data_IF_866328169863
#
_entry.id   IF_866328169863
#
_cell.length_a   1.000
_cell.length_b   1.000
_cell.length_c   1.000
_cell.angle_alpha   90.00
_cell.angle_beta   90.00
_cell.angle_gamma   90.00
#
_symmetry.space_group_name_H-M   'P 1'
#
loop_
_entity.id
_entity.type
_entity.pdbx_description
1 polymer ?
#
# COMPACT_ATOMS: atom_id res chain seq x y z
N UNK A 1 7.13 -28.45 28.81
CA UNK A 1 7.99 -26.89 28.93
C UNK A 1 8.87 -26.49 27.41
N UNK A 2 7.34 -26.80 26.65
CA UNK A 2 7.60 -26.54 24.84
C UNK A 2 6.53 -25.15 24.87
N UNK A 3 5.56 -25.63 25.25
CA UNK A 3 4.16 -24.82 25.36
C UNK A 3 4.14 -23.02 25.54
N UNK A 4 4.85 -23.18 26.68
CA UNK A 4 5.27 -21.30 27.14
C UNK A 4 6.00 -20.83 25.86
N UNK A 5 6.97 -21.26 25.48
CA UNK A 5 7.75 -20.32 24.21
C UNK A 5 6.96 -19.90 22.82
N UNK A 6 5.86 -21.40 22.62
CA UNK A 6 5.37 -21.05 21.73
C UNK A 6 4.11 -19.82 21.87
N UNK A 7 3.21 -20.44 22.94
CA UNK A 7 2.29 -18.88 23.65
C UNK A 7 2.90 -17.31 23.48
N UNK A 8 4.31 -17.50 24.13
CA UNK A 8 4.98 -16.54 24.27
C UNK A 8 5.27 -16.12 22.75
N UNK A 9 5.82 -16.61 21.87
CA UNK A 9 6.15 -16.12 20.29
C UNK A 9 4.87 -15.89 19.99
N UNK A 10 4.07 -16.67 19.86
CA UNK A 10 2.44 -16.79 19.21
C UNK A 10 1.60 -15.12 19.53
N UNK A 11 2.11 -14.95 21.18
CA UNK A 11 1.29 -13.86 21.43
C UNK A 11 2.40 -11.96 21.24
N UNK A 12 3.62 -12.55 21.28
CA UNK A 12 4.29 -11.55 20.16
C UNK A 12 4.20 -11.56 19.15
N UNK A 13 4.04 -12.20 18.29
CA UNK A 13 3.43 -12.33 17.06
C UNK A 13 2.68 -11.68 16.55
N UNK A 14 0.83 -11.78 17.46
CA UNK A 14 0.29 -11.37 17.20
C UNK A 14 0.14 -9.96 17.59
N UNK A 15 0.76 -9.59 18.61
CA UNK A 15 0.72 -8.02 19.20
C UNK A 15 1.83 -7.34 18.08
N UNK A 16 2.50 -7.71 17.68
CA UNK A 16 3.49 -7.16 16.80
C UNK A 16 2.40 -6.84 15.32
N UNK A 17 1.67 -8.00 15.05
CA UNK A 17 0.59 -7.71 14.06
C UNK A 17 -0.33 -6.64 14.42
N UNK A 18 -0.74 -6.46 15.79
CA UNK A 18 -1.98 -5.99 15.82
C UNK A 18 -0.83 -4.19 15.51
N UNK A 19 -0.32 -4.20 15.94
CA UNK A 19 1.02 -3.16 16.37
C UNK A 19 1.24 -2.56 14.47
N UNK A 20 1.32 -3.48 13.37
CA UNK A 20 1.86 -3.41 12.29
C UNK A 20 0.28 -2.97 12.00
N UNK A 21 -1.07 -3.51 12.20
CA UNK A 21 -2.22 -3.10 11.48
C UNK A 21 -2.23 -1.07 12.37
N UNK A 22 -2.55 -1.48 13.62
CA UNK A 22 -2.27 0.12 13.95
C UNK A 22 -1.83 0.90 13.06
N UNK A 23 -0.40 0.77 13.51
CA UNK A 23 0.56 1.62 12.23
C UNK A 23 0.04 1.91 10.81
N UNK A 24 -0.31 0.71 10.06
CA UNK A 24 -0.33 1.01 8.82
C UNK A 24 -2.09 1.76 8.60
N UNK A 25 -2.76 1.74 9.83
CA UNK A 25 -4.19 2.07 9.81
C UNK A 25 -3.64 3.88 9.96
N UNK A 26 -2.64 4.30 10.97
CA UNK A 26 -2.59 5.48 11.64
C UNK A 26 -2.15 6.17 10.44
N UNK A 27 -0.86 5.52 9.57
CA UNK A 27 -0.42 6.23 8.55
C UNK A 27 -1.74 6.23 7.53
N UNK A 28 -2.48 5.41 6.91
CA UNK A 28 -3.40 5.38 6.39
C UNK A 28 -4.00 6.97 6.30
N UNK A 29 -4.63 7.26 7.71
CA UNK A 29 -5.06 8.51 8.17
C UNK A 29 -4.29 9.41 7.84
N UNK A 30 -3.05 9.55 7.99
CA UNK A 30 -1.88 10.59 8.43
C UNK A 30 -2.46 10.84 6.40
N UNK A 31 -2.17 9.42 5.80
CA UNK A 31 -1.99 10.19 3.99
C UNK A 31 -3.61 10.88 3.77
N UNK A 32 -4.41 9.93 4.26
CA UNK A 32 -5.66 10.50 3.49
C UNK A 32 -6.12 12.09 3.84
N UNK A 33 -5.91 12.44 5.38
CA UNK A 33 -5.62 13.97 5.79
C UNK A 33 -4.72 14.81 4.62
N UNK A 34 -3.56 14.21 4.82
CA UNK A 34 -2.54 14.80 4.28
C UNK A 34 -2.91 14.92 2.40
N UNK A 35 -3.34 14.18 1.91
CA UNK A 35 -4.21 13.98 0.58
C UNK A 35 -4.98 14.75 0.72
N UNK A 36 -6.00 15.49 1.60
CA UNK A 36 -6.97 16.09 1.42
C UNK A 36 -6.61 18.10 1.42
N UNK A 37 -5.36 17.70 2.09
CA UNK A 37 -4.40 19.26 2.47
C UNK A 37 -3.61 19.36 1.17
N UNK A 38 -3.13 18.72 0.76
CA UNK A 38 -1.70 18.55 -0.15
C UNK A 38 -2.07 17.74 -1.61
N UNK A 39 -1.00 17.90 -2.23
CA UNK A 39 -1.09 17.31 -3.80
C UNK A 39 -0.21 15.97 -3.38
N UNK A 40 -0.74 14.71 -4.23
CA UNK A 40 0.01 13.32 -3.75
C UNK A 40 1.43 13.77 -4.07
N UNK A 41 2.17 14.75 -5.50
CA UNK A 41 3.35 15.10 -5.53
C UNK A 41 4.21 15.46 -3.84
N UNK A 42 3.59 16.36 -3.04
CA UNK A 42 4.17 16.29 -1.66
C UNK A 42 4.23 15.31 -0.80
N UNK A 43 3.01 14.41 -0.51
CA UNK A 43 2.81 12.88 -0.03
C UNK A 43 3.79 12.51 -0.73
N UNK A 44 4.23 12.12 -1.91
CA UNK A 44 5.13 10.84 -1.89
C UNK A 44 6.17 11.51 -1.74
N UNK A 45 6.80 12.95 -1.65
CA UNK A 45 8.14 13.53 -1.40
C UNK A 45 8.71 13.37 -0.21
N UNK A 46 7.51 13.45 1.09
CA UNK A 46 7.90 13.26 2.00
C UNK A 46 7.92 11.70 2.24
N UNK A 47 7.32 11.14 1.74
CA UNK A 47 7.31 9.29 1.68
C UNK A 47 8.96 9.41 1.89
N UNK A 48 9.05 9.34 0.80
CA UNK A 48 10.26 9.22 -0.18
C UNK A 48 11.63 9.56 0.80
N UNK A 49 11.58 10.81 1.72
CA UNK A 49 12.09 11.52 2.74
C UNK A 49 12.49 10.67 3.81
N UNK A 50 10.73 10.04 3.83
CA UNK A 50 10.72 9.29 5.26
C UNK A 50 11.70 7.26 5.25
N UNK A 51 11.38 7.17 3.80
CA UNK A 51 12.19 5.79 3.29
C UNK A 51 13.60 5.75 3.55
N UNK A 52 14.11 5.71 4.79
CA UNK A 52 15.54 5.14 4.90
C UNK A 52 15.61 4.54 4.26
N UNK A 53 17.01 4.63 3.72
CA UNK A 53 18.01 3.99 2.36
C UNK A 53 18.27 2.80 3.61
N UNK A 54 17.85 1.30 3.25
CA UNK A 54 17.67 0.42 4.08
C UNK A 54 18.79 -0.78 3.08
N UNK A 55 19.38 -1.66 2.74
CA UNK A 55 19.84 -2.59 2.17
C UNK A 55 18.47 -3.37 1.78
N UNK A 56 18.26 -4.28 0.72
CA UNK A 56 17.25 -4.42 -0.13
C UNK A 56 17.24 -6.06 0.73
N UNK A 57 16.14 -6.74 1.11
CA UNK A 57 15.97 -7.72 2.22
C UNK A 57 16.75 -9.24 1.10
N UNK A 58 17.20 -10.31 1.69
CA UNK A 58 17.22 -11.29 0.61
C UNK A 58 16.21 -11.63 0.03
N UNK A 59 16.36 -12.57 -1.00
CA UNK A 59 14.76 -13.04 -1.65
C UNK A 59 13.88 -13.86 -1.17
N UNK A 60 14.37 -14.62 -0.13
CA UNK A 60 13.36 -15.27 0.09
C UNK A 60 12.62 -14.42 1.46
N UNK A 61 13.29 -13.79 1.86
CA UNK A 61 13.13 -12.48 2.82
C UNK A 61 12.04 -11.66 2.26
N UNK A 62 12.62 -11.12 0.77
CA UNK A 62 11.46 -10.26 0.40
C UNK A 62 10.05 -10.49 -0.27
N UNK A 63 9.94 -12.27 -0.06
CA UNK A 63 8.58 -12.84 -0.48
C UNK A 63 7.78 -12.75 1.30
N UNK A 64 8.40 -13.43 1.96
CA UNK A 64 7.76 -13.39 3.23
C UNK A 64 6.75 -11.83 3.80
N UNK A 65 8.31 -10.55 3.40
CA UNK A 65 7.90 -9.54 3.98
C UNK A 65 6.65 -8.98 2.82
N UNK A 66 6.79 -9.51 1.65
CA UNK A 66 5.64 -9.02 0.34
C UNK A 66 4.46 -9.75 1.14
N UNK A 67 4.37 -11.36 1.77
CA UNK A 67 2.85 -11.90 1.39
C UNK A 67 2.14 -11.37 2.92
N UNK A 68 3.12 -11.29 4.14
CA UNK A 68 2.28 -10.51 5.28
C UNK A 68 2.24 -9.26 4.90
N UNK A 69 2.50 -8.54 4.59
CA UNK A 69 2.10 -7.09 4.15
C UNK A 69 0.59 -7.11 3.10
N UNK A 70 0.94 -8.06 1.77
CA UNK A 70 0.00 -8.19 0.94
C UNK A 70 -1.48 -8.72 1.83
N UNK A 71 -0.77 -9.63 2.76
CA UNK A 71 -2.25 -10.31 3.57
C UNK A 71 -2.84 -9.20 4.59
N UNK A 72 -2.11 -8.27 5.14
CA UNK A 72 -2.57 -7.41 6.30
C UNK A 72 -3.86 -5.97 5.19
N UNK A 73 -2.82 -6.01 3.89
CA UNK A 73 -3.90 -4.76 3.23
C UNK A 73 -4.96 -5.44 2.80
N UNK A 74 -4.91 -6.65 2.13
CA UNK A 74 -6.02 -7.13 1.48
C UNK A 74 -6.98 -7.66 2.68
N UNK A 75 -7.04 -8.28 3.94
CA UNK A 75 -7.59 -7.33 5.39
C UNK A 75 -8.18 -6.36 5.28
N UNK A 76 -7.53 -4.66 5.54
CA UNK A 76 -8.19 -3.87 5.13
C UNK A 76 -9.30 -3.49 4.17
N UNK A 77 -8.63 -4.21 3.06
CA UNK A 77 -9.20 -3.62 1.91
C UNK A 77 -10.81 -4.17 1.56
N UNK A 78 -11.26 -5.01 2.24
CA UNK A 78 -12.24 -5.68 2.78
C UNK A 78 -13.81 -5.13 3.97
N UNK A 79 -12.93 -4.45 4.25
CA UNK A 79 -13.57 -3.38 5.01
C UNK A 79 -14.77 -2.64 4.25
N UNK A 80 -15.87 -2.62 4.63
CA UNK A 80 -16.92 -1.34 4.07
C UNK A 80 -16.35 -0.50 4.08
N UNK A 81 -16.43 -0.14 5.21
CA UNK A 81 -15.81 1.59 5.64
C UNK A 81 -14.76 2.36 4.91
N UNK A 82 -13.95 1.43 4.26
CA UNK A 82 -12.88 1.77 3.97
C UNK A 82 -12.54 1.79 2.41
N UNK A 83 -13.90 1.37 1.71
CA UNK A 83 -14.11 1.34 0.41
C UNK A 83 -14.01 2.62 0.01
N UNK A 84 -13.12 2.66 -1.26
CA UNK A 84 -12.35 4.25 -2.24
C UNK A 84 -11.52 5.02 -1.13
N UNK A 85 -10.56 4.15 0.11
CA UNK A 85 -9.08 4.62 0.50
C UNK A 85 -8.04 3.90 -0.18
N UNK A 86 -8.55 3.05 -1.14
CA UNK A 86 -7.44 2.51 -1.82
C UNK A 86 -6.05 2.99 -2.50
N UNK A 87 -6.37 4.49 -2.63
CA UNK A 87 -4.55 5.24 -3.18
C UNK A 87 -4.08 5.64 -1.90
N UNK A 88 -4.93 6.08 -0.62
CA UNK A 88 -4.10 5.83 0.56
C UNK A 88 -3.32 5.15 1.30
N UNK A 89 -4.04 3.32 1.39
CA UNK A 89 -3.68 2.37 1.66
C UNK A 89 -2.45 2.08 0.43
N UNK A 90 -2.35 1.75 -1.01
CA UNK A 90 -1.19 1.72 -2.01
C UNK A 90 0.03 2.86 -1.22
N UNK A 91 -0.44 3.82 -0.67
CA UNK A 91 0.87 4.55 -0.37
C UNK A 91 1.12 4.35 0.82
N UNK A 92 0.51 3.97 2.16
CA UNK A 92 0.67 3.05 3.47
C UNK A 92 1.70 2.42 3.02
N UNK A 93 1.47 0.94 1.83
CA UNK A 93 1.76 0.02 1.72
C UNK A 93 2.81 0.28 1.23
N UNK A 94 3.42 1.21 0.26
CA UNK A 94 4.32 1.45 -0.47
C UNK A 94 5.98 2.33 0.87
N UNK A 95 5.20 3.37 1.61
CA UNK A 95 6.03 3.73 2.78
C UNK A 95 6.73 2.42 3.73
N UNK A 96 5.72 1.90 3.70
CA UNK A 96 6.18 0.28 4.89
C UNK A 96 7.18 -0.82 4.14
N UNK A 97 7.21 -0.69 3.12
CA UNK A 97 8.12 -1.54 1.47
C UNK A 97 9.38 -0.70 1.45
N UNK A 98 9.38 0.35 1.04
CA UNK A 98 9.94 1.32 1.35
C UNK A 98 11.53 1.35 2.17
N UNK A 99 10.80 1.09 3.52
CA UNK A 99 11.44 1.51 4.88
C UNK A 99 12.06 -0.05 4.87
N UNK A 100 11.49 -1.11 4.51
CA UNK A 100 12.61 -2.48 4.23
C UNK A 100 13.20 -2.35 3.23
N UNK A 101 13.56 -1.42 2.08
CA UNK A 101 14.31 -1.14 1.35
C UNK A 101 13.77 -2.01 -0.18
N UNK A 102 12.60 -1.98 -0.22
CA UNK A 102 11.69 -2.64 -1.21
C UNK A 102 10.90 -1.90 -1.64
N UNK A 103 11.42 -1.96 -2.95
CA UNK A 103 11.14 -0.60 -4.19
C UNK A 103 9.41 -1.51 -4.53
N UNK A 104 8.67 -0.56 -5.21
CA UNK A 104 7.26 -1.07 -5.51
C UNK A 104 6.76 0.18 -6.35
N UNK A 105 6.29 -0.02 -7.54
CA UNK A 105 5.34 0.81 -8.41
C UNK A 105 4.27 1.63 -8.22
N UNK A 106 3.64 2.49 -7.90
CA UNK A 106 2.19 2.97 -7.42
C UNK A 106 1.57 3.01 -9.10
N UNK A 107 0.47 2.40 -9.34
CA UNK A 107 -0.30 2.01 -10.28
C UNK A 107 -1.65 3.04 -10.02
N UNK A 108 -2.54 3.78 -11.00
CA UNK A 108 -3.88 3.80 -10.55
C UNK A 108 -4.08 3.48 -12.06
N UNK A 109 -5.65 2.98 -12.08
CA UNK A 109 -6.11 2.58 -12.63
C UNK A 109 -7.60 3.04 -12.67
N UNK A 110 -8.42 3.74 -13.46
CA UNK A 110 -9.60 4.04 -13.93
C UNK A 110 -11.17 2.54 -14.44
N UNK A 111 -11.81 3.07 -14.18
CA UNK A 111 -12.94 2.33 -15.07
C UNK A 111 -14.53 3.25 -15.38
N UNK A 112 -14.92 2.73 -16.05
CA UNK A 112 -16.05 3.72 -16.22
C UNK A 112 -17.07 2.15 -16.85
N UNK A 113 -17.68 2.09 -15.55
CA UNK A 113 -19.05 1.15 -15.87
C UNK A 113 -20.58 1.82 -15.84
N UNK A 114 -21.34 1.85 -16.80
CA UNK A 114 -22.86 2.40 -16.98
C UNK A 114 -22.82 3.88 -16.34
N UNK A 115 -21.82 4.98 -16.85
CA UNK A 115 -21.61 6.08 -16.33
C UNK A 115 -21.23 6.39 -15.28
N UNK A 116 -20.57 5.73 -14.56
CA UNK A 116 -20.08 5.71 -12.66
C UNK A 116 -18.45 5.50 -13.10
N UNK A 117 -17.94 6.96 -12.81
CA UNK A 117 -16.74 6.49 -13.09
C UNK A 117 -15.75 6.10 -11.64
N UNK A 118 -15.21 4.98 -11.72
CA UNK A 118 -14.16 4.25 -10.50
C UNK A 118 -12.93 4.38 -10.50
N UNK A 119 -12.68 5.07 -9.67
CA UNK A 119 -10.90 5.19 -9.49
C UNK A 119 -9.82 4.05 -8.38
N UNK A 120 -9.06 3.63 -9.05
CA UNK A 120 -8.75 2.43 -8.02
C UNK A 120 -6.86 2.66 -8.11
N UNK A 121 -6.39 1.91 -7.27
CA UNK A 121 -4.96 2.10 -6.91
C UNK A 121 -4.39 1.12 -6.39
N UNK A 122 -3.23 0.74 -6.46
CA UNK A 122 -2.72 -0.64 -6.19
C UNK A 122 -1.16 -0.60 -6.28
N UNK A 123 -0.28 -1.52 -5.90
CA UNK A 123 0.93 -1.85 -6.10
C UNK A 123 1.48 -2.88 -6.97
N UNK A 124 2.12 -2.73 -7.76
CA UNK A 124 2.97 -3.15 -8.34
C UNK A 124 4.88 -3.62 -8.25
N UNK A 125 5.26 -4.51 -8.61
CA UNK A 125 6.46 -4.60 -8.85
C UNK A 125 7.29 -5.55 -9.59
N UNK A 126 7.89 -5.77 -10.67
CA UNK A 126 8.34 -6.44 -11.70
C UNK A 126 6.99 -7.00 -12.40
N UNK A 127 6.18 -6.62 -12.50
CA UNK A 127 4.72 -7.08 -12.86
C UNK A 127 3.89 -8.06 -12.29
N UNK A 128 3.97 -7.93 -10.25
CA UNK A 128 3.38 -8.77 -9.89
C UNK A 128 2.85 -7.52 -9.04
N UNK A 129 1.64 -7.82 -8.84
CA UNK A 129 0.63 -7.23 -7.73
C UNK A 129 0.68 -7.61 -6.62
N UNK A 130 1.17 -6.23 -5.43
CA UNK A 130 1.02 -6.70 -3.93
C UNK A 130 -0.01 -6.58 -3.31
N UNK A 131 -0.82 -6.06 -3.67
CA UNK A 131 -2.34 -5.09 -2.99
C UNK A 131 -3.25 -5.73 -3.13
N UNK A 132 -3.85 -6.11 -4.52
CA UNK A 132 -4.29 -6.48 -5.63
C UNK A 132 -4.83 -7.97 -6.51
N UNK A 133 -6.15 -8.07 -6.40
CA UNK A 133 -5.92 -9.39 -7.45
C UNK A 133 -5.81 -9.14 -8.77
N UNK A 134 -5.54 -9.76 -9.75
CA UNK A 134 -5.47 -9.70 -11.18
C UNK A 134 -6.71 -10.11 -11.63
N UNK A 135 -8.35 -10.54 -11.20
CA UNK A 135 -9.54 -10.17 -11.92
C UNK A 135 -10.31 -8.85 -11.08
N UNK A 136 -9.27 -8.44 -10.42
CA UNK A 136 -10.36 -7.15 -9.57
C UNK A 136 -9.45 -5.87 -10.66
N UNK A 137 -8.59 -5.68 -10.89
CA UNK A 137 -7.46 -4.90 -11.59
C UNK A 137 -7.88 -4.82 -13.13
N UNK A 138 -8.32 -5.95 -13.71
CA UNK A 138 -8.49 -6.49 -15.38
C UNK A 138 -9.75 -5.56 -15.98
N UNK A 139 -10.31 -4.92 -14.81
CA UNK A 139 -11.37 -3.95 -15.22
C UNK A 139 -11.04 -2.70 -15.56
N UNK A 140 -9.91 -2.09 -15.23
CA UNK A 140 -9.17 -0.84 -14.69
C UNK A 140 -8.58 -0.84 -16.11
N UNK A 141 -8.49 0.80 -16.56
CA UNK A 141 -7.60 0.91 -17.25
C UNK A 141 -6.27 1.83 -16.62
N UNK A 142 -4.80 1.34 -17.14
CA UNK A 142 -4.09 1.70 -16.02
C UNK A 142 -3.36 3.29 -17.17
N UNK A 143 -3.78 4.34 -15.66
CA UNK A 143 -3.14 5.69 -16.54
C UNK A 143 -1.78 5.88 -16.65
N UNK A 144 -0.91 6.10 -17.60
CA UNK A 144 0.18 5.73 -17.95
C UNK A 144 0.98 7.00 -17.26
N UNK A 145 2.06 6.82 -16.60
CA UNK A 145 2.99 7.94 -15.55
C UNK A 145 3.22 9.42 -15.85
N UNK A 146 3.24 8.79 -17.41
CA UNK A 146 3.49 10.41 -17.97
C UNK A 146 2.23 11.52 -17.73
N UNK A 147 1.20 11.19 -17.77
CA UNK A 147 -0.24 11.60 -17.44
C UNK A 147 -0.56 11.90 -16.00
N UNK A 148 0.10 11.38 -14.95
CA UNK A 148 0.07 11.60 -13.47
C UNK A 148 1.19 13.25 -13.61
N UNK A 149 1.92 13.24 -14.48
CA UNK A 149 2.81 14.21 -14.53
C UNK A 149 1.92 15.54 -14.95
N UNK A 150 1.17 15.08 -15.68
CA UNK A 150 0.94 16.38 -16.57
C UNK A 150 -0.59 17.44 -16.42
N UNK A 151 -1.12 16.64 -15.38
CA UNK A 151 -2.71 17.12 -14.90
C UNK A 151 -2.84 18.46 -14.08
N UNK A 152 -1.49 18.49 -13.32
CA UNK A 152 -2.07 19.92 -12.38
C UNK A 152 -1.43 21.08 -12.93
N UNK A 153 -0.89 21.44 -14.31
CA UNK A 153 -0.96 23.27 -14.68
C UNK A 153 -2.30 23.36 -15.05
N UNK A 154 -3.20 23.43 -13.55
CA UNK A 154 -4.15 24.53 -14.45
C UNK A 154 -3.98 25.86 -14.07
N UNK A 155 -4.30 26.60 -14.87
CA UNK A 155 -3.83 28.06 -15.29
C UNK A 155 -3.84 28.93 -14.19
#
# INVERSE_FOLDING_TARGET
MYYDHDLISLNRALRANDRMFFRARMLTILIETSLRFTSLKTTEKILSILAKKVSPPNEKEMVAILDKYATIFNQINHQPDLKGRCLSQSLALRCLLQRKGITSALKIGVNQIRGNFDAHAWLERDGILINDHPSVIANYFVLPESKLNMTLKIK
#
